data_IF_689360984475
#
_entry.id   IF_689360984475
#
_cell.length_a   1.000
_cell.length_b   1.000
_cell.length_c   1.000
_cell.angle_alpha   90.00
_cell.angle_beta   90.00
_cell.angle_gamma   90.00
#
_symmetry.space_group_name_H-M   'P 1'
#
loop_
_entity.id
_entity.type
_entity.pdbx_description
1 polymer ?
#
# COMPACT_ATOMS: atom_id res chain seq x y z
N UNK A 1 12.87 -11.98 23.03
CA UNK A 1 12.39 -13.12 22.36
C UNK A 1 13.27 -14.00 21.10
N UNK A 2 13.52 -13.36 20.65
CA UNK A 2 14.51 -14.38 19.36
C UNK A 2 15.87 -14.69 20.02
N UNK A 3 16.12 -13.86 20.93
CA UNK A 3 17.65 -14.43 22.07
C UNK A 3 17.21 -15.84 23.13
N UNK A 4 15.77 -15.61 23.39
CA UNK A 4 14.85 -16.62 24.26
C UNK A 4 14.54 -17.88 23.57
N UNK A 5 15.17 -18.14 22.51
CA UNK A 5 14.16 -19.13 21.15
C UNK A 5 12.74 -19.30 21.02
N UNK A 6 12.08 -17.72 21.09
CA UNK A 6 10.58 -17.86 20.57
C UNK A 6 10.69 -18.36 18.62
N UNK A 7 9.86 -19.14 18.48
CA UNK A 7 9.60 -19.54 17.43
C UNK A 7 8.39 -18.81 16.48
N UNK A 8 7.59 -17.81 17.51
CA UNK A 8 6.74 -16.98 17.02
C UNK A 8 6.49 -15.98 17.96
N UNK A 9 6.11 -14.59 17.24
CA UNK A 9 6.02 -13.38 17.78
C UNK A 9 4.82 -12.49 17.44
N UNK A 10 3.94 -12.26 18.41
CA UNK A 10 3.17 -11.48 18.50
C UNK A 10 3.41 -10.06 18.84
N UNK A 11 2.84 -8.86 17.75
CA UNK A 11 3.23 -7.65 18.25
C UNK A 11 1.44 -6.98 17.83
N UNK A 12 1.04 -6.86 19.09
CA UNK A 12 0.14 -5.60 19.40
C UNK A 12 0.59 -4.31 19.25
N UNK A 13 1.10 -3.84 17.99
CA UNK A 13 1.59 -2.25 18.38
C UNK A 13 1.23 -1.85 17.20
N UNK A 14 1.50 -0.51 16.90
CA UNK A 14 1.19 -0.04 15.81
C UNK A 14 1.62 1.53 15.69
N UNK A 15 2.15 1.82 14.34
CA UNK A 15 2.90 3.76 14.53
C UNK A 15 2.51 3.81 13.08
N UNK A 16 2.61 5.21 12.49
CA UNK A 16 2.68 5.52 11.27
C UNK A 16 4.27 5.16 10.69
N UNK A 17 4.32 4.56 9.54
CA UNK A 17 5.86 4.18 9.56
C UNK A 17 7.10 5.79 8.99
N UNK A 18 7.89 5.44 9.47
CA UNK A 18 8.74 6.76 9.84
C UNK A 18 10.35 6.47 8.72
N UNK A 19 10.93 7.41 8.26
CA UNK A 19 12.41 7.18 7.52
C UNK A 19 13.21 6.34 8.78
N UNK A 20 13.78 5.27 8.30
CA UNK A 20 14.68 4.12 9.15
C UNK A 20 13.71 3.98 10.26
N UNK A 21 12.29 3.26 10.10
CA UNK A 21 11.92 2.68 11.03
C UNK A 21 12.57 1.28 11.84
N UNK A 22 12.97 1.40 13.31
CA UNK A 22 13.69 0.21 13.91
C UNK A 22 12.98 -0.36 13.95
N UNK A 23 11.82 -0.91 13.89
CA UNK A 23 11.04 -2.20 14.07
C UNK A 23 10.92 -2.65 12.65
N UNK A 24 11.10 -1.89 11.07
CA UNK A 24 11.33 -2.84 10.24
C UNK A 24 12.76 -3.75 10.52
N UNK A 25 13.70 -3.38 10.92
CA UNK A 25 14.99 -3.98 11.10
C UNK A 25 14.75 -4.96 12.30
N UNK A 26 14.35 -4.89 13.08
CA UNK A 26 13.58 -6.09 14.35
C UNK A 26 12.86 -6.66 13.75
N UNK A 27 12.00 -6.81 12.79
CA UNK A 27 10.98 -7.94 11.92
C UNK A 27 11.89 -8.37 11.31
N UNK A 28 12.88 -7.57 10.41
CA UNK A 28 13.39 -8.58 9.47
C UNK A 28 14.42 -9.33 10.04
N UNK A 29 15.09 -8.75 11.01
CA UNK A 29 15.97 -9.40 12.08
C UNK A 29 15.34 -10.98 12.39
N UNK A 30 14.14 -10.68 13.06
CA UNK A 30 13.66 -11.53 13.56
C UNK A 30 13.64 -12.78 12.96
N UNK A 31 12.33 -12.76 11.71
CA UNK A 31 12.37 -13.40 10.58
C UNK A 31 13.79 -14.16 9.91
N UNK A 32 15.00 -13.40 9.87
CA UNK A 32 16.17 -14.25 9.61
C UNK A 32 16.69 -15.13 10.73
N UNK A 33 16.21 -15.10 11.52
CA UNK A 33 16.55 -16.21 12.97
C UNK A 33 15.83 -17.29 12.91
N UNK A 34 14.45 -17.43 11.86
CA UNK A 34 13.30 -18.30 11.86
C UNK A 34 12.63 -18.11 12.67
N UNK A 35 12.23 -16.99 13.31
CA UNK A 35 11.30 -16.62 13.79
C UNK A 35 9.93 -16.28 13.40
N UNK A 36 8.79 -16.65 13.19
CA UNK A 36 7.15 -16.02 12.91
C UNK A 36 6.81 -14.54 13.16
N UNK A 37 6.98 -13.44 12.52
CA UNK A 37 6.34 -12.12 13.37
C UNK A 37 5.00 -12.12 12.73
N UNK A 38 3.95 -12.24 13.67
CA UNK A 38 2.63 -11.88 13.62
C UNK A 38 2.50 -10.82 14.12
N UNK A 39 1.38 -9.46 13.29
CA UNK A 39 1.25 -7.98 13.78
C UNK A 39 -0.02 -7.91 13.52
N UNK A 40 -0.74 -6.83 14.25
CA UNK A 40 -2.32 -6.30 14.22
C UNK A 40 -1.73 -5.41 13.08
N UNK A 41 -2.66 -5.70 11.87
CA UNK A 41 -2.69 -4.52 11.07
C UNK A 41 -2.71 -2.73 10.73
N UNK A 42 -3.42 -2.46 12.55
CA UNK A 42 -3.70 -1.45 12.89
C UNK A 42 -5.52 -1.46 13.21
N UNK A 43 -6.02 0.02 13.69
CA UNK A 43 -7.23 -0.03 13.66
C UNK A 43 -7.96 1.73 13.37
N UNK A 44 -7.06 1.71 12.38
CA UNK A 44 -7.27 3.23 11.31
C UNK A 44 -8.38 3.20 10.03
N UNK A 45 -8.94 2.07 10.44
CA UNK A 45 -9.54 1.73 8.96
C UNK A 45 -11.23 2.26 8.76
N UNK A 46 -11.52 2.76 10.11
CA UNK A 46 -13.30 3.25 10.11
C UNK A 46 -13.84 3.73 8.74
N UNK A 47 -14.57 3.16 8.08
CA UNK A 47 -15.09 3.45 6.55
C UNK A 47 -14.41 3.82 5.26
N UNK A 48 -13.36 3.05 5.40
CA UNK A 48 -12.87 2.98 4.24
C UNK A 48 -12.44 4.11 3.22
N UNK A 49 -12.77 5.02 4.21
CA UNK A 49 -12.51 6.50 3.66
C UNK A 49 -11.50 7.36 4.13
N UNK A 50 -10.43 6.52 4.54
CA UNK A 50 -9.18 6.85 4.76
C UNK A 50 -8.49 5.32 3.69
N UNK A 51 -7.45 6.10 2.89
CA UNK A 51 -7.32 5.11 1.94
C UNK A 51 -5.90 3.42 2.90
N UNK A 52 -4.46 3.50 2.48
CA UNK A 52 -3.56 2.74 3.20
C UNK A 52 -3.59 3.47 4.67
N UNK A 53 -3.77 2.48 5.56
CA UNK A 53 -3.74 2.63 6.87
C UNK A 53 -3.47 1.29 7.77
N UNK A 54 -2.73 0.89 7.17
CA UNK A 54 -2.00 -0.09 8.15
C UNK A 54 -0.63 0.11 8.39
N UNK A 55 -0.37 0.09 8.95
CA UNK A 55 0.53 0.69 10.22
C UNK A 55 2.21 -0.24 10.62
N UNK A 56 3.27 0.63 11.03
CA UNK A 56 4.44 -0.38 11.62
C UNK A 56 4.17 -1.38 12.06
N UNK A 57 4.71 -2.30 12.38
CA UNK A 57 5.14 -2.79 11.93
C UNK A 57 4.75 -3.76 10.63
N UNK A 58 3.72 -3.68 10.89
CA UNK A 58 2.35 -5.09 9.77
C UNK A 58 2.71 -4.61 8.27
N UNK A 59 3.12 -3.17 7.86
CA UNK A 59 3.44 -3.06 6.38
C UNK A 59 4.50 -4.13 6.17
N UNK A 60 5.51 -4.57 6.88
CA UNK A 60 6.75 -4.79 6.30
C UNK A 60 6.63 -6.74 6.06
N UNK A 61 7.04 -6.67 4.95
CA UNK A 61 7.56 -8.46 4.27
C UNK A 61 7.59 -9.09 5.32
N UNK A 62 8.40 -8.86 5.90
CA UNK A 62 9.07 -9.48 7.61
C UNK A 62 7.65 -10.21 8.51
N UNK A 63 6.82 -9.33 8.29
CA UNK A 63 5.25 -9.90 9.30
C UNK A 63 4.50 -10.18 8.69
N UNK A 64 3.95 -11.17 9.25
CA UNK A 64 2.64 -11.52 8.85
C UNK A 64 1.57 -10.76 9.88
N UNK A 65 1.36 -9.48 8.48
CA UNK A 65 -0.22 -8.61 8.98
C UNK A 65 -1.33 -9.37 9.10
N UNK A 66 -2.25 -9.12 10.21
CA UNK A 66 -3.56 -9.58 10.46
C UNK A 66 -4.57 -8.50 10.48
N UNK A 67 -5.18 -8.73 10.14
CA UNK A 67 -6.82 -7.89 9.87
C UNK A 67 -7.95 -8.45 10.56
N UNK A 68 -9.00 -7.77 11.07
CA UNK A 68 -9.85 -7.57 11.93
C UNK A 68 -11.45 -8.29 11.33
N UNK A 69 -11.99 -9.74 11.51
CA UNK A 69 -13.17 -9.85 11.03
C UNK A 69 -14.28 -9.08 12.71
N UNK A 70 -15.70 -9.12 12.46
CA UNK A 70 -16.61 -8.86 12.45
C UNK A 70 -17.12 -10.16 13.16
N UNK A 71 -18.53 -10.40 13.69
CA UNK A 71 -18.74 -11.71 14.65
C UNK A 71 -18.97 -12.54 13.65
N UNK A 72 -19.54 -11.75 12.61
CA UNK A 72 -20.50 -12.42 11.46
C UNK A 72 -19.68 -12.76 10.04
N UNK A 73 -18.52 -12.41 10.33
CA UNK A 73 -16.99 -12.39 9.05
C UNK A 73 -17.45 -11.62 8.25
N UNK A 74 -17.63 -10.50 8.45
CA UNK A 74 -17.48 -9.42 7.90
C UNK A 74 -16.36 -8.82 7.90
N UNK A 75 -15.86 -7.59 7.54
CA UNK A 75 -14.34 -7.10 7.62
C UNK A 75 -14.64 -6.03 8.68
N UNK A 76 -13.83 -5.98 9.91
CA UNK A 76 -14.13 -5.35 11.06
C UNK A 76 -13.96 -3.44 10.41
N UNK A 77 -15.04 -2.87 10.63
CA UNK A 77 -15.09 -1.43 9.91
C UNK A 77 -13.74 -0.34 10.30
N UNK A 78 -12.73 -0.68 11.68
CA UNK A 78 -11.94 -0.48 12.16
C UNK A 78 -10.60 -0.60 11.58
N UNK A 79 -10.78 -2.31 10.85
CA UNK A 79 -9.59 -2.78 10.60
C UNK A 79 -8.52 -2.29 9.54
N UNK A 80 -7.87 -1.75 9.86
CA UNK A 80 -6.67 -1.00 9.16
C UNK A 80 -6.64 -1.93 7.75
N UNK A 81 -6.34 -1.71 6.34
CA UNK A 81 -6.59 -1.62 5.11
C UNK A 81 -5.09 -0.99 4.20
N UNK A 82 -5.12 -1.97 3.38
CA UNK A 82 -3.87 -1.62 2.10
C UNK A 82 -4.68 -0.97 0.52
N UNK A 83 -4.11 -1.35 -0.38
CA UNK A 83 -2.65 -1.36 -0.87
C UNK A 83 -1.60 -0.90 -0.20
N UNK A 84 -0.43 -1.06 0.10
CA UNK A 84 0.57 -0.24 1.11
C UNK A 84 0.75 0.59 -0.43
N UNK A 85 1.62 1.83 0.12
CA UNK A 85 1.87 3.06 -0.67
C UNK A 85 3.34 2.21 -1.76
N UNK A 86 4.03 1.29 -1.73
CA UNK A 86 4.31 0.41 -2.63
C UNK A 86 3.54 -0.55 -3.76
N UNK A 87 2.29 -0.50 -3.41
CA UNK A 87 1.57 -1.26 -4.12
C UNK A 87 1.23 -2.72 -4.04
N UNK A 88 1.50 -2.99 -2.68
CA UNK A 88 1.74 -4.62 -2.29
C UNK A 88 0.57 -4.75 -1.67
N UNK A 89 0.18 -5.72 -1.44
CA UNK A 89 -1.15 -6.27 -0.51
C UNK A 89 -0.77 -6.20 1.34
N UNK A 90 -1.45 -5.70 1.79
CA UNK A 90 -1.91 -6.27 3.42
C UNK A 90 -3.24 -5.61 3.50
N UNK A 91 -3.69 -6.51 4.67
CA UNK A 91 -3.72 -7.09 5.57
C UNK A 91 -3.12 -9.05 5.21
N UNK A 92 -2.15 -9.87 5.53
CA UNK A 92 -1.96 -10.80 4.93
C UNK A 92 -2.95 -11.76 4.82
N UNK A 93 -3.71 -11.99 5.90
CA UNK A 93 -5.18 -12.68 6.47
C UNK A 93 -5.98 -12.05 7.49
N UNK A 94 -6.81 -12.39 7.61
CA UNK A 94 -8.01 -12.03 9.25
C UNK A 94 -8.40 -12.82 9.60
N UNK A 95 -8.61 -12.80 10.93
CA UNK A 95 -8.80 -13.23 12.10
C UNK A 95 -9.76 -12.47 12.59
N UNK A 96 -10.98 -13.01 13.62
CA UNK A 96 -11.99 -12.37 14.49
C UNK A 96 -10.82 -11.83 15.55
N UNK A 97 -11.65 -10.03 14.92
CA UNK A 97 -11.03 -9.06 15.65
C UNK A 97 -11.81 -8.58 17.16
N UNK A 98 -12.11 -9.25 17.80
CA UNK A 98 -12.82 -9.59 19.39
C UNK A 98 -12.50 -10.53 20.30
N UNK A 99 -12.70 -9.98 21.67
CA UNK A 99 -12.60 -11.17 22.78
C UNK A 99 -13.82 -10.45 23.69
N UNK A 100 -14.39 -11.47 23.98
CA UNK A 100 -14.80 -11.13 25.51
C UNK A 100 -14.24 -11.41 27.14
N UNK A 101 -14.31 -10.77 27.33
CA UNK A 101 -14.12 -10.98 29.28
C UNK A 101 -15.21 -11.24 30.00
N UNK A 102 -14.32 -12.06 31.11
CA UNK A 102 -15.39 -12.89 32.16
C UNK A 102 -16.38 -12.23 32.34
N UNK A 103 -16.77 -10.69 32.61
CA UNK A 103 -17.91 -10.01 32.78
C UNK A 103 -18.74 -10.19 31.11
N UNK A 104 -18.35 -10.08 30.76
CA UNK A 104 -18.99 -10.38 29.00
C UNK A 104 -19.31 -8.82 28.10
N UNK A 105 -17.62 -8.34 28.82
CA UNK A 105 -17.76 -7.06 27.99
C UNK A 105 -16.99 -7.16 26.81
N UNK A 106 -17.31 -6.53 25.65
CA UNK A 106 -16.20 -7.10 24.11
C UNK A 106 -15.44 -5.99 24.20
N UNK A 107 -14.20 -6.71 23.73
CA UNK A 107 -13.59 -5.64 22.86
C UNK A 107 -13.26 -5.66 21.90
N UNK A 108 -13.27 -5.37 20.62
CA UNK A 108 -12.69 -5.25 19.53
C UNK A 108 -11.23 -4.72 19.23
N UNK A 109 -10.61 -4.58 18.45
CA UNK A 109 -8.89 -4.40 17.73
C UNK A 109 -8.47 -5.26 17.09
N UNK A 110 -7.66 -5.11 15.87
CA UNK A 110 -6.65 -6.00 15.67
C UNK A 110 -6.36 -6.84 16.40
N UNK A 111 -5.39 -6.15 17.74
CA UNK A 111 -4.79 -6.51 18.45
C UNK A 111 -5.29 -7.90 19.02
N UNK A 112 -6.59 -8.22 18.70
CA UNK A 112 -7.31 -9.66 19.65
C UNK A 112 -7.52 -10.71 17.88
N UNK A 113 -7.34 -10.39 16.71
CA UNK A 113 -7.02 -10.96 15.65
C UNK A 113 -5.28 -11.72 15.53
N UNK A 114 -4.35 -11.08 15.76
CA UNK A 114 -3.09 -11.13 15.55
C UNK A 114 -2.60 -12.40 16.64
N UNK A 115 -3.15 -12.46 17.64
CA UNK A 115 -2.60 -13.68 18.52
C UNK A 115 -3.47 -14.53 18.01
N UNK A 116 -4.72 -14.80 17.42
CA UNK A 116 -4.98 -15.80 17.09
C UNK A 116 -4.53 -16.50 15.86
N UNK A 117 -3.59 -15.73 14.98
CA UNK A 117 -2.62 -15.99 13.76
C UNK A 117 -1.21 -16.86 14.32
N UNK A 118 -0.89 -16.28 15.52
CA UNK A 118 0.39 -16.49 16.01
C UNK A 118 0.04 -17.50 16.70
N UNK A 119 -1.36 -17.96 17.48
CA UNK A 119 -1.64 -19.40 17.92
C UNK A 119 -1.30 -20.09 16.46
N UNK A 120 -1.86 -20.43 15.99
CA UNK A 120 -2.11 -20.76 14.78
C UNK A 120 -0.95 -21.42 13.96
N UNK A 121 0.26 -20.28 13.71
CA UNK A 121 1.32 -19.99 13.43
C UNK A 121 2.49 -21.68 14.39
N UNK A 122 2.22 -21.01 15.55
CA UNK A 122 2.82 -22.05 17.01
C UNK A 122 1.94 -23.28 17.05
N UNK A 123 1.19 -23.87 16.10
CA UNK A 123 0.48 -25.07 16.53
C UNK A 123 1.21 -25.78 14.64
N UNK A 124 1.25 -25.08 13.29
CA UNK A 124 1.76 -25.58 12.55
C UNK A 124 3.11 -25.94 12.27
N UNK A 125 3.83 -25.06 13.62
CA UNK A 125 5.34 -25.65 13.80
C UNK A 125 5.60 -26.70 14.58
N UNK A 126 4.48 -26.73 15.54
CA UNK A 126 4.38 -27.93 16.71
C UNK A 126 4.19 -29.34 15.65
N UNK A 127 3.27 -29.36 14.74
CA UNK A 127 3.01 -30.26 13.79
C UNK A 127 3.99 -30.35 12.87
N UNK A 128 4.53 -29.89 12.37
CA UNK A 128 5.82 -30.15 11.41
C UNK A 128 7.12 -31.02 12.53
N UNK A 129 7.05 -30.31 13.56
CA UNK A 129 8.19 -30.89 14.60
C UNK A 129 7.85 -32.44 14.92
N UNK A 130 6.57 -32.70 15.27
CA UNK A 130 6.27 -33.63 15.47
C UNK A 130 6.37 -34.95 14.13
N UNK A 131 5.99 -34.50 13.12
CA UNK A 131 5.95 -35.43 11.77
C UNK A 131 7.58 -35.30 11.37
N UNK A 132 8.31 -34.69 11.86
CA UNK A 132 9.74 -34.37 11.19
C UNK A 132 9.89 -33.89 9.95
N UNK A 133 8.82 -32.68 9.89
CA UNK A 133 9.19 -31.71 8.60
C UNK A 133 9.47 -31.10 9.36
N UNK A 134 10.84 -30.03 7.76
CA UNK A 134 11.27 -28.94 8.21
C UNK A 134 10.63 -27.50 7.87
N UNK A 135 10.38 -26.88 8.60
CA UNK A 135 10.04 -25.21 8.56
C UNK A 135 10.64 -23.96 8.49
N UNK A 136 9.91 -22.81 8.51
CA UNK A 136 10.92 -21.46 8.05
C UNK A 136 9.71 -20.68 8.42
N UNK A 137 9.78 -19.53 8.49
CA UNK A 137 9.12 -18.26 8.93
C UNK A 137 7.75 -18.21 7.86
N UNK A 138 8.64 -18.38 6.10
CA UNK A 138 8.08 -18.45 5.10
C UNK A 138 7.27 -19.57 4.89
N UNK A 139 7.43 -20.66 5.19
CA UNK A 139 7.04 -21.95 5.04
C UNK A 139 5.43 -21.89 5.77
N UNK A 140 5.62 -21.43 6.83
CA UNK A 140 4.06 -21.42 8.15
C UNK A 140 3.63 -20.14 7.63
N UNK A 141 3.91 -18.80 7.33
CA UNK A 141 2.83 -17.54 6.51
C UNK A 141 2.37 -18.28 5.20
N UNK A 142 2.97 -18.67 4.09
CA UNK A 142 2.68 -19.06 3.05
C UNK A 142 1.39 -20.11 3.20
N UNK A 143 1.76 -21.22 4.06
CA UNK A 143 -0.20 -22.59 4.73
C UNK A 143 -0.77 -21.87 5.08
N UNK A 144 -0.26 -20.57 6.25
CA UNK A 144 -1.39 -19.93 6.86
C UNK A 144 -2.20 -18.84 5.69
N UNK A 145 -1.77 -18.33 4.69
CA UNK A 145 -2.45 -17.52 3.77
C UNK A 145 -3.08 -18.54 2.76
N UNK A 146 -2.36 -19.35 2.34
CA UNK A 146 -3.03 -20.31 0.95
C UNK A 146 -4.43 -21.28 1.86
N UNK A 147 -3.93 -21.84 3.09
CA UNK A 147 -4.98 -22.14 3.89
C UNK A 147 -5.94 -21.15 4.49
N UNK A 148 -5.94 -20.04 4.30
CA UNK A 148 -7.09 -19.45 4.47
C UNK A 148 -8.59 -19.33 3.77
N UNK A 149 -9.47 -19.44 4.71
CA UNK A 149 -11.12 -19.35 3.78
C UNK A 149 -11.54 -17.71 3.77
N UNK A 150 -11.86 -17.71 1.96
CA UNK A 150 -12.73 -16.50 1.36
C UNK A 150 -13.71 -15.71 1.79
N UNK A 151 -13.82 -14.77 2.32
CA UNK A 151 -14.26 -13.58 3.31
C UNK A 151 -15.10 -13.44 2.25
N UNK A 152 -16.64 -13.64 2.27
CA UNK A 152 -17.21 -13.01 0.94
C UNK A 152 -16.41 -12.64 -0.41
N UNK A 153 -17.05 -11.45 -0.95
CA UNK A 153 -16.38 -10.91 -2.33
C UNK A 153 -15.46 -9.59 -2.05
N UNK A 154 -14.81 -9.41 -0.50
CA UNK A 154 -14.03 -8.35 0.05
C UNK A 154 -12.87 -8.67 -1.08
N UNK A 155 -12.03 -7.31 -1.45
CA UNK A 155 -10.81 -7.41 -1.74
C UNK A 155 -10.23 -7.67 -0.80
N UNK A 156 -8.59 -8.05 -1.35
CA UNK A 156 -7.71 -8.79 -0.90
C UNK A 156 -6.99 -7.97 -0.23
N UNK A 157 -6.88 -6.24 -0.17
CA UNK A 157 -6.70 -5.56 0.24
C UNK A 157 -7.07 -5.23 1.27
N UNK A 158 -8.10 -5.45 1.80
CA UNK A 158 -9.10 -5.29 2.95
C UNK A 158 -9.25 -6.98 4.34
N UNK A 159 -8.90 -7.69 3.74
CA UNK A 159 -8.93 -8.96 4.25
C UNK A 159 -8.35 -9.50 4.41
N UNK A 160 -7.05 -9.64 3.29
CA UNK A 160 -6.01 -10.54 3.21
C UNK A 160 -6.10 -11.48 1.97
N UNK A 161 -5.60 -12.87 2.38
CA UNK A 161 -6.13 -13.74 1.76
C UNK A 161 -7.12 -14.79 2.62
N UNK A 162 -7.93 -14.21 3.44
CA UNK A 162 -8.94 -14.39 4.06
C UNK A 162 -9.10 -14.73 5.25
N UNK A 163 -9.83 -15.68 5.88
CA UNK A 163 -10.40 -15.90 7.20
C UNK A 163 -9.44 -17.16 7.65
N UNK A 164 -8.74 -16.62 8.76
CA UNK A 164 -7.99 -18.32 9.34
C UNK A 164 -8.64 -19.41 9.55
N UNK A 165 -7.84 -20.32 8.63
CA UNK A 165 -8.31 -22.01 9.15
C UNK A 165 -7.27 -22.66 9.25
N UNK A 166 -7.19 -22.46 10.67
CA UNK A 166 -5.72 -23.52 10.90
C UNK A 166 -5.99 -24.73 10.26
N UNK A 167 -6.36 -25.96 10.29
CA UNK A 167 -7.17 -26.95 9.99
C UNK A 167 -6.53 -27.22 8.65
N UNK A 168 -7.28 -25.94 7.53
CA UNK A 168 -6.85 -26.34 6.10
C UNK A 168 -5.00 -25.85 5.84
N UNK A 169 -4.73 -25.08 6.99
CA UNK A 169 -3.27 -24.94 7.03
C UNK A 169 -2.17 -25.77 7.00
N UNK A 170 -2.46 -26.55 7.98
CA UNK A 170 -1.65 -27.92 8.12
C UNK A 170 -2.12 -28.77 7.76
N UNK A 171 -3.29 -28.95 6.80
CA UNK A 171 -3.35 -30.27 5.73
C UNK A 171 -2.41 -29.76 4.86
N UNK A 172 -2.42 -28.29 4.16
CA UNK A 172 -1.77 -27.79 3.07
C UNK A 172 -0.14 -28.13 3.62
N UNK A 173 0.44 -27.89 4.41
CA UNK A 173 1.83 -28.33 5.25
C UNK A 173 2.19 -30.22 4.70
N UNK A 174 0.70 -30.97 5.82
CA UNK A 174 1.32 -32.63 5.46
C UNK A 174 1.12 -32.81 4.16
N UNK A 175 0.40 -32.05 3.05
CA UNK A 175 -0.42 -32.57 2.00
C UNK A 175 0.86 -32.76 1.03
N UNK A 176 1.94 -31.55 1.61
CA UNK A 176 2.58 -31.38 0.44
C UNK A 176 4.59 -31.47 0.92
N UNK A 177 4.07 -31.94 2.02
CA UNK A 177 5.66 -32.12 2.68
C UNK A 177 6.30 -33.57 2.84
N UNK A 178 7.53 -34.26 2.44
CA UNK A 178 8.35 -35.11 2.65
C UNK A 178 9.22 -35.34 4.45
N UNK A 179 9.08 -36.20 4.86
CA UNK A 179 10.08 -36.10 5.78
C UNK A 179 11.29 -35.61 5.85
N UNK A 180 11.59 -35.01 7.12
CA UNK A 180 13.39 -33.88 6.81
C UNK A 180 13.23 -32.39 5.57
N UNK A 181 12.05 -32.76 4.65
CA UNK A 181 12.05 -31.74 3.93
C UNK A 181 11.06 -30.66 4.51
N UNK A 182 11.59 -29.28 3.27
CA UNK A 182 10.43 -28.13 3.37
C UNK A 182 9.01 -28.24 2.71
N UNK A 183 8.05 -27.82 3.35
CA UNK A 183 6.92 -28.21 2.14
C UNK A 183 6.62 -27.81 0.67
N UNK A 184 6.20 -28.23 0.06
CA UNK A 184 6.40 -27.69 -1.44
C UNK A 184 5.56 -26.91 -1.93
N UNK A 185 5.51 -25.70 -1.49
CA UNK A 185 4.34 -24.55 -1.31
C UNK A 185 4.87 -23.47 -1.52
N UNK A 186 3.84 -22.93 -2.33
CA UNK A 186 4.29 -20.98 -2.76
C UNK A 186 2.97 -19.94 -2.89
N UNK A 187 2.59 -19.35 -3.04
CA UNK A 187 1.70 -18.09 -2.80
C UNK A 187 1.88 -17.05 -3.15
N UNK A 188 1.41 -16.18 -4.32
CA UNK A 188 1.32 -15.24 -5.10
C UNK A 188 -0.32 -13.85 -4.20
N UNK A 189 0.75 -13.05 -3.96
CA UNK A 189 -0.13 -12.10 -3.42
C UNK A 189 -0.34 -11.05 -3.74
N UNK A 190 -1.38 -10.26 -4.10
CA UNK A 190 -2.80 -10.59 -4.54
C UNK A 190 -2.61 -11.97 -5.65
N UNK A 191 -3.81 -12.50 -5.42
CA UNK A 191 -4.57 -13.70 -6.64
C UNK A 191 -4.75 -12.50 -7.96
N UNK A 192 -5.40 -11.76 -7.80
CA UNK A 192 -5.85 -10.91 -9.01
C UNK A 192 -5.26 -9.42 -9.08
N UNK A 193 -5.27 -9.30 -10.17
CA UNK A 193 -5.51 -7.90 -10.63
C UNK A 193 -6.23 -7.39 -11.67
N UNK A 194 -6.63 -5.65 -11.68
CA UNK A 194 -6.14 -5.11 -10.75
C UNK A 194 -6.59 -4.96 -9.37
N UNK A 195 -6.84 -4.49 -8.81
CA UNK A 195 -7.79 -4.35 -7.74
C UNK A 195 -9.07 -3.43 -7.76
N UNK A 196 -9.80 -3.49 -7.49
CA UNK A 196 -11.68 -2.92 -8.01
C UNK A 196 -11.30 -1.19 -7.92
N UNK A 197 -11.11 -0.31 -7.56
CA UNK A 197 -10.73 0.51 -8.12
C UNK A 197 -9.81 1.63 -8.54
N UNK A 198 -8.79 0.52 -9.36
CA UNK A 198 -7.49 0.55 -10.02
C UNK A 198 -8.59 0.69 -11.67
N UNK A 199 -7.98 1.46 -12.27
CA UNK A 199 -8.37 1.54 -13.85
C UNK A 199 -6.73 1.68 -14.59
N UNK A 200 -7.31 0.71 -15.92
CA UNK A 200 -5.91 1.16 -16.52
C UNK A 200 -6.40 1.87 -18.30
N UNK A 201 -5.33 2.41 -18.70
CA UNK A 201 -5.82 3.37 -19.73
C UNK A 201 -4.88 3.09 -21.17
N UNK A 202 -5.52 3.02 -22.04
CA UNK A 202 -4.51 2.95 -23.12
C UNK A 202 -3.24 3.73 -23.68
N UNK A 203 -1.74 3.45 -23.23
CA UNK A 203 -0.98 4.16 -23.63
C UNK A 203 -0.36 4.26 -22.28
N UNK A 204 -0.87 4.00 -21.39
CA UNK A 204 -0.07 4.27 -20.10
C UNK A 204 0.71 2.99 -19.37
N UNK A 205 1.24 3.41 -18.46
CA UNK A 205 1.73 2.13 -17.95
C UNK A 205 1.51 1.86 -16.40
N UNK A 206 1.68 0.79 -15.84
CA UNK A 206 0.97 0.81 -14.34
C UNK A 206 2.19 -0.56 -13.96
N UNK A 207 2.65 -0.13 -12.97
CA UNK A 207 3.44 -1.18 -11.74
C UNK A 207 2.92 -1.60 -10.87
N UNK A 208 2.84 -3.12 -10.80
CA UNK A 208 2.64 -3.84 -9.76
C UNK A 208 3.51 -4.68 -9.32
N UNK A 209 2.88 -4.67 -7.64
CA UNK A 209 4.11 -5.33 -6.52
C UNK A 209 3.99 -6.72 -5.85
N UNK A 210 4.23 -7.35 -6.74
CA UNK A 210 3.40 -8.98 -6.76
C UNK A 210 4.36 -9.58 -5.33
N UNK A 211 3.30 -10.08 -3.96
CA UNK A 211 4.36 -10.61 -2.95
C UNK A 211 4.08 -12.04 -3.51
N UNK A 212 5.50 -12.68 -3.48
CA UNK A 212 6.26 -14.05 -3.38
C UNK A 212 6.29 -14.53 -1.98
N UNK A 213 5.26 -15.88 -1.60
CA UNK A 213 5.89 -16.57 -0.48
C UNK A 213 6.26 -18.05 -0.92
N UNK A 214 7.27 -18.47 -0.38
CA UNK A 214 7.95 -19.61 -0.53
C UNK A 214 8.38 -20.47 0.71
N UNK A 215 8.08 -21.82 0.73
CA UNK A 215 8.61 -22.37 2.21
C UNK A 215 10.36 -22.35 2.22
N UNK A 216 10.82 -21.75 1.57
CA UNK A 216 12.71 -21.75 1.47
C UNK A 216 12.89 -20.77 -0.08
N UNK A 217 14.11 -21.18 0.06
CA UNK A 217 14.96 -19.94 -0.90
C UNK A 217 14.65 -21.02 -2.54
N UNK A 218 14.28 -20.63 -3.13
CA UNK A 218 13.99 -21.14 -4.88
C UNK A 218 14.33 -20.05 -5.72
N UNK A 219 14.46 -20.80 -6.69
CA UNK A 219 14.56 -20.10 -7.91
C UNK A 219 13.01 -20.33 -8.88
N UNK A 220 12.28 -18.79 -8.99
CA UNK A 220 11.14 -19.12 -9.68
C UNK A 220 11.27 -18.63 -11.56
N UNK A 221 10.51 -19.57 -12.21
CA UNK A 221 10.47 -19.04 -13.81
C UNK A 221 8.73 -18.33 -13.88
N UNK A 222 8.66 -17.40 -14.44
CA UNK A 222 6.93 -16.50 -14.93
C UNK A 222 6.59 -17.56 -16.72
N UNK A 223 5.53 -17.36 -16.50
CA UNK A 223 4.62 -17.95 -17.77
C UNK A 223 3.38 -17.10 -17.60
N UNK A 224 3.01 -16.12 -18.65
CA UNK A 224 2.47 -15.03 -18.91
C UNK A 224 1.23 -16.01 -19.85
N UNK A 225 -0.01 -16.21 -19.68
CA UNK A 225 -1.37 -16.35 -20.67
C UNK A 225 -1.78 -15.76 -20.58
N UNK A 226 -2.25 -14.17 -21.35
CA UNK A 226 -2.96 -13.26 -21.74
C UNK A 226 -3.40 -13.41 -22.98
N UNK A 227 -4.92 -12.65 -22.99
CA UNK A 227 -5.83 -11.92 -24.58
C UNK A 227 -3.91 -11.23 -25.22
N UNK A 228 -3.13 -10.06 -24.21
CA UNK A 228 -2.12 -9.71 -24.96
C UNK A 228 -0.59 -9.77 -23.65
N UNK A 229 0.12 -10.95 -24.56
CA UNK A 229 0.99 -11.40 -23.41
C UNK A 229 1.92 -10.01 -23.65
N UNK A 230 2.17 -9.00 -24.57
CA UNK A 230 3.24 -8.30 -25.18
C UNK A 230 3.49 -7.29 -23.98
N UNK A 231 2.12 -6.98 -23.56
CA UNK A 231 1.82 -5.76 -22.35
C UNK A 231 3.01 -6.04 -21.53
N UNK A 232 2.77 -7.72 -20.66
CA UNK A 232 3.70 -7.40 -19.59
C UNK A 232 5.02 -7.36 -19.45
N UNK A 233 5.70 -6.88 -18.98
CA UNK A 233 7.24 -6.27 -18.40
C UNK A 233 7.32 -7.37 -16.88
N UNK A 234 7.72 -8.37 -17.25
CA UNK A 234 7.91 -9.42 -15.76
C UNK A 234 9.51 -9.95 -16.18
N UNK A 235 9.95 -10.12 -14.91
CA UNK A 235 11.22 -10.67 -15.43
C UNK A 235 11.16 -12.73 -15.12
N UNK A 236 11.70 -13.26 -16.21
CA UNK A 236 11.75 -14.11 -16.82
C UNK A 236 11.98 -15.74 -15.91
N UNK A 237 12.85 -15.11 -15.11
CA UNK A 237 13.64 -16.01 -13.75
C UNK A 237 13.97 -14.74 -12.67
N UNK A 238 13.45 -15.28 -11.45
CA UNK A 238 14.25 -14.59 -10.38
C UNK A 238 14.23 -15.25 -9.04
N UNK A 239 15.05 -14.96 -7.73
CA UNK A 239 15.48 -15.71 -6.80
C UNK A 239 14.09 -15.35 -5.60
N UNK A 240 13.41 -16.15 -5.03
CA UNK A 240 12.98 -15.96 -3.71
C UNK A 240 13.52 -16.45 -2.33
N UNK A 241 14.05 -15.90 -1.54
CA UNK A 241 14.07 -16.04 -0.51
C UNK A 241 12.87 -16.12 0.91
N UNK A 242 12.37 -17.27 0.55
CA UNK A 242 10.98 -17.10 1.83
C UNK A 242 9.86 -16.14 1.10
N UNK A 243 10.14 -15.03 1.02
CA UNK A 243 9.43 -13.96 0.74
C UNK A 243 10.17 -12.97 0.23
N UNK A 244 9.36 -12.44 -1.08
CA UNK A 244 10.41 -11.49 -2.19
C UNK A 244 8.67 -10.68 -2.45
N UNK A 245 9.02 -9.93 -3.27
CA UNK A 245 8.72 -9.33 -4.43
C UNK A 245 9.03 -9.14 -6.14
N UNK A 246 7.52 -9.35 -6.39
CA UNK A 246 8.22 -9.42 -8.53
C UNK A 246 7.61 -8.04 -8.89
N UNK A 247 8.06 -7.02 -9.48
CA UNK A 247 7.77 -6.32 -10.25
C UNK A 247 7.14 -6.75 -11.64
N UNK A 248 5.69 -6.34 -11.63
CA UNK A 248 5.01 -6.56 -12.94
C UNK A 248 4.23 -5.16 -13.71
N UNK A 249 5.23 -4.70 -14.86
CA UNK A 249 4.69 -3.62 -15.34
C UNK A 249 3.58 -4.05 -16.20
N UNK A 250 2.75 -3.48 -16.70
CA UNK A 250 1.64 -3.81 -17.60
C UNK A 250 1.87 -1.91 -18.66
N UNK A 251 2.07 -2.32 -19.80
CA UNK A 251 2.23 -1.39 -21.03
C UNK A 251 1.64 -1.68 -22.00
N UNK A 252 0.22 -0.60 -21.35
CA UNK A 252 -1.34 -0.59 -22.57
C UNK A 252 -0.89 -0.05 -23.88
N UNK A 253 -1.15 -1.04 -24.36
CA UNK A 253 -1.43 -0.45 -26.14
C UNK A 253 -1.79 0.54 -26.35
N UNK A 254 -1.70 1.61 -27.48
CA UNK A 254 -1.94 2.13 -27.77
C UNK A 254 -3.33 2.45 -28.33
N UNK A 255 -4.06 1.33 -28.71
CA UNK A 255 -4.93 1.29 -29.49
C UNK A 255 -5.23 -0.22 -29.52
N UNK A 256 -7.12 -0.44 -29.96
CA UNK A 256 -7.39 -1.94 -30.23
C UNK A 256 -7.44 -2.98 -29.36
N UNK A 257 -7.14 -2.45 -27.62
CA UNK A 257 -7.51 -3.35 -26.83
C UNK A 257 -8.56 -2.91 -25.94
N UNK A 258 -9.53 -3.33 -26.04
CA UNK A 258 -10.63 -2.59 -24.86
C UNK A 258 -10.57 -3.62 -23.37
N UNK A 259 -9.64 -4.87 -23.16
CA UNK A 259 -9.66 -5.87 -21.82
C UNK A 259 -8.80 -6.73 -22.09
N UNK A 260 -7.80 -6.50 -21.11
CA UNK A 260 -6.59 -7.12 -20.85
C UNK A 260 -6.86 -8.63 -19.74
N UNK A 261 -7.03 -10.01 -20.25
CA UNK A 261 -7.33 -11.07 -19.86
C UNK A 261 -6.30 -11.97 -19.37
N UNK A 262 -5.85 -12.53 -18.21
CA UNK A 262 -5.04 -13.65 -18.39
C UNK A 262 -4.90 -14.12 -17.11
N UNK A 263 -3.51 -14.98 -16.99
CA UNK A 263 -2.84 -15.27 -15.71
C UNK A 263 -1.60 -15.14 -15.56
N UNK A 264 -0.66 -14.54 -14.57
CA UNK A 264 0.58 -14.90 -14.55
C UNK A 264 0.91 -15.92 -13.38
N UNK A 265 1.88 -17.10 -13.89
CA UNK A 265 2.00 -18.10 -13.50
C UNK A 265 3.63 -18.17 -13.11
N UNK A 266 3.84 -17.98 -11.54
CA UNK A 266 5.06 -18.73 -11.41
C UNK A 266 5.68 -20.01 -10.92
N UNK A 267 6.72 -20.66 -11.53
CA UNK A 267 6.99 -22.09 -11.27
C UNK A 267 7.84 -22.17 -10.52
N UNK A 268 8.02 -23.15 -9.64
CA UNK A 268 9.53 -23.70 -9.01
C UNK A 268 9.58 -24.99 -8.82
N UNK A 269 10.45 -25.75 -9.32
CA UNK A 269 10.84 -26.95 -8.91
C UNK A 269 10.70 -27.58 -7.79
N UNK A 270 10.82 -26.47 -6.44
CA UNK A 270 11.04 -26.93 -5.65
C UNK A 270 9.95 -26.86 -4.53
N UNK A 271 8.95 -25.67 -4.93
CA UNK A 271 8.05 -25.35 -4.55
C UNK A 271 6.70 -25.01 -4.97
N UNK A 272 6.69 -25.83 -6.60
CA UNK A 272 5.23 -25.62 -7.46
C UNK A 272 4.95 -24.29 -8.12
N UNK A 273 3.72 -24.40 -8.39
CA UNK A 273 3.24 -23.34 -8.86
C UNK A 273 2.50 -22.14 -7.84
N UNK A 274 2.32 -20.83 -8.57
CA UNK A 274 1.40 -20.24 -8.10
C UNK A 274 0.70 -19.34 -9.03
N UNK A 275 -0.56 -18.92 -9.08
CA UNK A 275 -1.16 -17.69 -10.22
C UNK A 275 -1.43 -17.04 -9.77
N UNK A 276 -1.83 -15.81 -10.19
CA UNK A 276 -2.33 -14.67 -10.55
C UNK A 276 -2.99 -15.29 -11.05
N UNK A 277 -4.73 -14.28 -11.13
CA UNK A 277 -5.42 -14.10 -12.42
C UNK A 277 -5.54 -12.19 -12.72
N UNK A 278 -5.47 -12.36 -13.99
CA UNK A 278 -5.96 -10.81 -14.77
C UNK A 278 -6.83 -10.40 -15.08
N UNK A 279 -7.62 -9.10 -15.03
CA UNK A 279 -8.59 -8.83 -15.79
C UNK A 279 -8.72 -7.80 -15.89
N UNK A 280 -8.15 -6.99 -16.96
CA UNK A 280 -8.12 -5.25 -16.38
C UNK A 280 -9.33 -4.68 -17.77
N UNK A 281 -10.20 -4.21 -17.93
CA UNK A 281 -11.10 -2.91 -18.75
C UNK A 281 -10.07 -2.00 -18.90
N UNK A 282 -9.92 -1.53 -20.47
CA UNK A 282 -8.74 -0.99 -20.91
C UNK A 282 -9.80 0.36 -21.29
N UNK A 283 -9.59 1.48 -20.64
CA UNK A 283 -9.88 2.51 -20.88
C UNK A 283 -9.35 4.04 -22.26
N UNK A 284 -10.13 4.86 -22.44
CA UNK A 284 -9.14 6.17 -23.42
C UNK A 284 -9.65 6.81 -22.35
N UNK A 285 -8.30 7.92 -22.12
CA UNK A 285 -7.79 8.76 -20.98
C UNK A 285 -9.16 9.93 -22.02
N UNK A 286 -9.65 11.03 -21.42
CA UNK A 286 -9.69 12.08 -21.75
C UNK A 286 -9.18 12.97 -21.10
N UNK A 287 -7.84 13.27 -20.41
CA UNK A 287 -7.19 13.91 -20.03
C UNK A 287 -6.01 12.59 -19.13
N UNK A 288 -4.69 13.35 -19.14
CA UNK A 288 -3.22 12.76 -18.43
C UNK A 288 -3.37 13.96 -16.96
N UNK A 289 -3.58 13.04 -15.68
CA UNK A 289 -3.05 13.97 -14.93
C UNK A 289 -1.87 14.04 -13.84
N UNK A 290 -1.12 14.49 -13.43
CA UNK A 290 -0.10 13.62 -13.05
C UNK A 290 0.08 14.10 -11.47
N UNK A 291 -0.24 13.22 -9.85
CA UNK A 291 -0.06 13.09 -8.54
C UNK A 291 1.72 13.60 -8.40
N UNK A 292 2.14 14.63 -8.05
CA UNK A 292 3.12 15.17 -7.42
C UNK A 292 2.97 14.63 -6.09
N UNK A 293 3.72 13.38 -5.81
CA UNK A 293 3.79 13.09 -4.27
C UNK A 293 5.28 13.06 -3.90
N UNK A 294 6.24 13.35 -4.67
CA UNK A 294 8.06 13.18 -4.61
C UNK A 294 8.81 13.96 -3.34
N UNK A 295 7.55 15.40 -2.83
CA UNK A 295 7.89 16.55 -1.71
C UNK A 295 7.09 16.14 -0.93
N UNK A 296 6.34 15.06 -0.63
CA UNK A 296 5.53 14.67 0.31
C UNK A 296 6.80 13.52 0.77
N UNK A 297 7.10 13.60 2.62
CA UNK A 297 7.87 12.48 2.75
C UNK A 297 6.39 11.29 3.65
N UNK A 298 4.85 11.50 3.40
CA UNK A 298 3.99 10.47 4.09
C UNK A 298 3.68 9.54 3.01
N UNK A 299 3.75 8.29 3.91
CA UNK A 299 3.21 7.12 2.95
C UNK A 299 1.77 6.94 2.54
N UNK A 300 1.01 7.96 3.30
CA UNK A 300 -0.61 8.17 3.24
C UNK A 300 -1.30 9.14 1.49
N UNK A 301 0.00 9.75 1.25
CA UNK A 301 -0.12 10.53 0.18
C UNK A 301 -0.01 10.12 -0.95
N UNK A 302 -0.48 8.78 -1.50
CA UNK A 302 -0.74 8.51 -2.41
C UNK A 302 -2.28 7.99 -2.77
N UNK A 303 -2.08 7.67 -4.40
CA UNK A 303 -3.70 7.05 -4.57
C UNK A 303 -3.80 5.96 -4.26
N UNK A 304 -3.15 5.26 -2.91
CA UNK A 304 -3.89 4.22 -2.45
C UNK A 304 -4.09 4.35 -1.20
N UNK A 305 -3.70 6.16 -0.39
CA UNK A 305 -3.84 6.58 0.76
C UNK A 305 -4.94 7.29 0.57
N UNK A 306 -4.90 8.68 1.11
CA UNK A 306 -5.70 10.05 1.91
C UNK A 306 -6.35 10.60 0.54
N UNK A 307 -5.45 10.29 -0.97
CA UNK A 307 -6.02 10.87 -2.24
C UNK A 307 -6.77 9.79 -3.27
N UNK A 308 -7.09 8.51 -2.54
CA UNK A 308 -7.85 7.41 -3.38
C UNK A 308 -9.10 7.89 -3.41
N UNK A 309 -10.09 8.46 -2.82
CA UNK A 309 -11.40 9.09 -3.31
C UNK A 309 -10.91 9.79 -4.32
N UNK A 310 -10.15 11.12 -4.55
CA UNK A 310 -10.18 11.80 -5.64
C UNK A 310 -9.29 11.11 -6.90
N UNK A 311 -8.46 9.97 -6.72
CA UNK A 311 -7.93 9.05 -8.11
C UNK A 311 -9.12 8.51 -8.48
N UNK A 312 -10.44 7.77 -7.38
CA UNK A 312 -11.12 7.21 -7.92
C UNK A 312 -12.18 7.99 -9.01
N UNK A 313 -12.50 9.16 -8.68
CA UNK A 313 -13.39 10.64 -8.95
C UNK A 313 -12.73 10.53 -10.52
N UNK A 314 -11.58 10.28 -10.67
CA UNK A 314 -10.70 11.00 -11.56
C UNK A 314 -10.99 10.05 -12.79
N UNK A 315 -10.69 8.33 -12.14
CA UNK A 315 -10.53 7.31 -13.23
C UNK A 315 -12.21 7.10 -13.67
N UNK A 316 -13.07 7.04 -12.88
CA UNK A 316 -14.56 7.07 -12.96
C UNK A 316 -14.81 8.01 -14.40
N UNK A 317 -14.03 9.16 -14.23
CA UNK A 317 -14.40 10.32 -15.34
C UNK A 317 -13.59 10.48 -16.72
N UNK A 318 -13.39 9.12 -16.58
CA UNK A 318 -11.72 8.96 -17.70
C UNK A 318 -10.77 9.32 -17.55
N UNK A 319 -10.14 9.83 -16.43
CA UNK A 319 -9.03 10.78 -16.57
C UNK A 319 -8.42 9.62 -15.80
N UNK A 320 -6.71 10.14 -16.72
CA UNK A 320 -5.88 8.67 -16.27
C UNK A 320 -4.75 9.50 -15.08
N UNK A 321 -4.52 8.65 -14.01
CA UNK A 321 -3.41 9.72 -13.07
C UNK A 321 -2.33 8.86 -12.67
N UNK A 322 -1.15 9.48 -12.88
CA UNK A 322 0.36 9.32 -12.80
C UNK A 322 0.69 9.73 -11.63
N UNK A 323 1.41 9.01 -11.03
CA UNK A 323 2.19 9.30 -9.84
C UNK A 323 3.40 9.44 -9.65
N UNK A 324 4.09 11.19 -9.55
CA UNK A 324 5.33 11.34 -9.33
C UNK A 324 5.97 10.62 -8.49
N UNK A 325 6.82 9.98 -8.12
CA UNK A 325 7.53 9.77 -6.89
C UNK A 325 8.72 10.12 -6.50
N UNK A 326 9.56 10.21 -7.94
CA UNK A 326 10.51 10.24 -7.83
C UNK A 326 11.00 11.52 -8.13
N UNK A 327 11.86 12.50 -7.34
CA UNK A 327 11.82 13.95 -7.54
C UNK A 327 12.87 13.79 -9.13
N UNK A 328 13.73 13.58 -8.86
CA UNK A 328 14.53 13.28 -9.83
C UNK A 328 14.04 12.99 -11.31
N UNK A 329 12.79 12.44 -11.31
CA UNK A 329 12.17 12.38 -12.81
C UNK A 329 11.03 13.71 -12.98
N UNK A 330 10.99 14.69 -12.18
CA UNK A 330 10.70 15.88 -12.81
C UNK A 330 11.68 16.87 -13.70
N UNK A 331 11.14 17.01 -14.79
CA UNK A 331 11.91 17.55 -15.78
C UNK A 331 10.97 18.23 -16.74
N UNK A 332 10.88 19.43 -17.25
CA UNK A 332 10.20 20.06 -18.16
C UNK A 332 9.35 19.15 -19.25
N UNK A 333 10.13 18.51 -19.90
CA UNK A 333 9.54 17.34 -20.97
C UNK A 333 8.33 16.53 -19.94
N UNK A 334 8.54 16.05 -18.88
CA UNK A 334 8.18 14.63 -18.62
C UNK A 334 6.79 15.70 -17.74
N UNK A 335 7.02 17.26 -17.58
CA UNK A 335 5.75 17.51 -17.21
C UNK A 335 4.88 17.51 -18.25
N UNK A 336 5.15 18.13 -19.82
CA UNK A 336 4.32 17.91 -20.95
C UNK A 336 3.72 16.94 -21.39
N UNK A 337 4.26 15.90 -20.75
CA UNK A 337 3.13 14.57 -21.17
C UNK A 337 1.48 14.52 -20.57
N UNK A 338 1.32 15.80 -19.44
CA UNK A 338 -0.03 15.44 -18.19
C UNK A 338 -0.37 16.97 -18.73
N UNK A 339 -1.61 16.76 -18.89
CA UNK A 339 -2.69 18.03 -18.98
C UNK A 339 -2.42 19.09 -17.53
N UNK A 340 -2.81 18.13 -16.44
CA UNK A 340 -2.46 19.26 -15.01
C UNK A 340 -1.23 18.23 -14.33
N UNK A 341 -1.00 18.84 -13.45
CA UNK A 341 -0.02 18.15 -12.45
C UNK A 341 -1.12 18.78 -11.07
N UNK A 342 -0.84 17.73 -9.92
CA UNK A 342 -1.72 18.34 -8.61
C UNK A 342 -0.83 17.70 -7.24
N UNK A 343 -0.13 18.83 -7.01
CA UNK A 343 1.37 18.50 -5.67
C UNK A 343 0.71 18.21 -4.34
N UNK A 344 1.17 17.42 -3.96
CA UNK A 344 -0.14 16.97 -3.21
C UNK A 344 1.22 16.81 -1.53
N UNK A 345 0.55 17.77 -0.49
CA UNK A 345 1.42 18.16 0.61
C UNK A 345 2.75 18.07 0.25
N UNK A 346 3.45 19.06 -0.33
CA UNK A 346 5.02 19.24 -0.83
C UNK A 346 5.35 20.21 0.56
N UNK A 347 6.71 19.61 0.92
CA UNK A 347 7.27 20.11 2.17
C UNK A 347 6.86 19.85 3.41
N UNK A 348 6.08 18.25 3.78
CA UNK A 348 5.71 17.97 4.77
C UNK A 348 6.59 18.05 5.81
N UNK A 349 6.22 17.24 6.91
CA UNK A 349 7.28 17.44 7.66
C UNK A 349 7.12 15.54 8.30
N UNK A 350 8.39 14.82 8.21
CA UNK A 350 8.21 13.45 9.12
C UNK A 350 9.31 13.19 10.28
N UNK A 351 9.29 12.41 11.04
CA UNK A 351 10.49 12.14 11.83
C UNK A 351 11.35 10.76 10.82
N UNK A 352 12.07 11.13 11.05
CA UNK A 352 13.74 10.42 10.51
C UNK A 352 14.38 9.62 11.92
N UNK A 353 14.18 8.41 11.99
CA UNK A 353 14.11 7.41 12.89
C UNK A 353 15.76 6.79 12.76
N UNK A 354 16.20 7.01 11.77
CA UNK A 354 17.28 6.47 11.68
C UNK A 354 18.28 5.99 12.58
N UNK A 355 18.78 6.84 13.72
CA UNK A 355 19.34 6.65 14.78
C UNK A 355 18.28 7.02 16.01
N UNK A 356 17.00 5.62 16.22
CA UNK A 356 16.28 5.55 17.18
C UNK A 356 16.70 6.65 18.56
N UNK A 357 17.65 6.77 18.99
CA UNK A 357 18.32 7.46 20.06
C UNK A 357 18.01 8.86 19.99
N UNK A 358 18.31 9.14 18.80
CA UNK A 358 18.03 10.81 18.52
C UNK A 358 17.15 11.10 16.94
N UNK A 359 16.24 10.78 17.29
CA UNK A 359 14.65 11.06 15.85
C UNK A 359 14.79 12.45 15.96
N UNK A 360 15.03 13.29 14.76
CA UNK A 360 15.46 14.18 14.23
C UNK A 360 13.81 14.53 13.33
N UNK A 361 13.28 16.02 12.67
CA UNK A 361 12.61 16.26 11.75
C UNK A 361 12.75 16.55 10.71
N UNK A 362 12.55 16.14 9.57
CA UNK A 362 12.67 16.74 8.33
C UNK A 362 11.41 17.00 6.99
N UNK A 363 11.60 17.30 6.03
CA UNK A 363 11.02 17.53 4.73
C UNK A 363 11.68 17.71 3.72
N UNK A 364 11.14 17.58 2.48
CA UNK A 364 11.40 17.33 1.47
C UNK A 364 11.46 18.17 0.40
N UNK A 365 12.38 19.41 0.47
CA UNK A 365 12.41 20.98 -0.15
C UNK A 365 12.39 20.09 -2.04
N UNK A 366 11.94 21.21 -2.79
CA UNK A 366 11.70 21.47 -4.33
C UNK A 366 13.28 21.75 -4.47
N UNK A 367 14.08 21.39 -5.47
CA UNK A 367 15.40 21.69 -5.95
C UNK A 367 14.91 23.02 -6.61
N UNK A 368 16.30 23.50 -7.24
CA UNK A 368 16.47 24.86 -8.72
C UNK A 368 16.00 24.39 -9.69
N UNK A 369 16.23 23.16 -10.37
CA UNK A 369 15.92 22.58 -11.51
C UNK A 369 14.46 21.83 -11.98
N UNK A 370 14.30 21.57 -10.44
CA UNK A 370 12.38 21.51 -10.76
C UNK A 370 10.98 22.65 -10.63
N UNK A 371 12.23 23.51 -9.77
CA UNK A 371 11.11 24.91 -9.87
C UNK A 371 10.96 25.31 -10.84
N UNK A 372 11.87 25.61 -11.78
CA UNK A 372 12.67 26.06 -13.31
C UNK A 372 11.66 25.05 -13.98
N UNK A 373 11.60 23.91 -14.00
CA UNK A 373 10.72 22.85 -14.58
C UNK A 373 9.20 23.08 -14.55
N UNK A 374 8.64 23.77 -13.49
CA UNK A 374 7.23 23.51 -13.18
C UNK A 374 7.17 25.01 -13.85
N UNK A 375 7.75 25.96 -13.45
CA UNK A 375 7.65 27.43 -13.59
C UNK A 375 7.59 27.12 -15.54
N UNK A 376 8.25 27.18 -16.44
CA UNK A 376 8.42 26.65 -17.09
C UNK A 376 6.67 25.82 -17.90
N UNK A 377 6.35 24.79 -17.36
CA UNK A 377 5.31 24.21 -17.77
C UNK A 377 3.94 24.94 -17.36
N UNK A 378 3.72 25.93 -16.19
CA UNK A 378 3.16 26.85 -16.01
C UNK A 378 2.49 28.13 -17.16
N UNK A 379 4.23 28.79 -17.54
CA UNK A 379 4.16 29.60 -18.71
C UNK A 379 3.51 28.59 -19.56
N UNK A 380 4.35 27.72 -20.02
CA UNK A 380 3.32 26.96 -21.42
C UNK A 380 1.92 27.02 -21.47
N UNK A 381 1.24 27.12 -20.33
CA UNK A 381 -0.24 27.17 -20.31
C UNK A 381 -0.99 25.85 -19.99
N UNK A 382 0.14 25.26 -18.83
CA UNK A 382 -0.08 24.08 -17.81
C UNK A 382 -0.28 24.01 -16.72
N UNK A 383 -1.45 23.58 -15.94
CA UNK A 383 -2.39 23.64 -14.50
C UNK A 383 -1.67 22.84 -13.61
N UNK A 384 -1.22 23.83 -12.95
CA UNK A 384 -1.12 23.30 -11.73
C UNK A 384 -1.71 23.72 -10.10
N UNK A 385 -1.58 22.40 -9.36
CA UNK A 385 -2.89 22.73 -8.13
C UNK A 385 -1.79 21.93 -7.19
N UNK A 386 -2.17 22.60 -5.69
CA UNK A 386 -1.49 22.21 -5.02
C UNK A 386 -2.30 22.18 -3.84
N UNK A 387 -2.67 20.84 -3.26
CA UNK A 387 -3.31 20.68 -1.98
C UNK A 387 -1.76 20.41 -0.73
N UNK A 388 -2.09 21.68 0.00
CA UNK A 388 -1.23 21.81 1.26
C UNK A 388 -1.68 21.88 2.77
N UNK A 389 -1.01 21.34 3.56
CA UNK A 389 -1.47 21.49 4.89
C UNK A 389 -1.42 22.96 5.35
N UNK A 390 -1.61 23.19 7.06
CA UNK A 390 -1.36 24.16 7.64
C UNK A 390 0.39 24.27 8.54
N UNK A 391 1.21 25.65 8.62
CA UNK A 391 2.71 25.63 9.39
C UNK A 391 2.72 24.27 10.04
N UNK A 392 1.51 23.55 11.40
CA UNK A 392 1.97 22.89 12.06
C UNK A 392 2.31 21.45 11.27
N UNK A 393 1.87 21.02 9.49
CA UNK A 393 2.51 19.88 9.07
C UNK A 393 3.30 20.34 7.82
N UNK A 394 2.97 21.27 7.65
CA UNK A 394 3.99 21.84 6.39
C UNK A 394 4.80 22.90 6.70
N UNK A 395 6.08 22.46 6.46
CA UNK A 395 7.37 24.06 5.51
C UNK A 395 7.22 25.00 5.39
N UNK A 396 5.96 25.74 6.00
CA UNK A 396 5.51 27.10 4.60
C UNK A 396 6.52 27.78 3.99
N UNK A 397 7.62 27.80 4.41
CA UNK A 397 9.08 28.31 4.38
C UNK A 397 9.54 27.68 3.03
N UNK A 398 9.47 26.61 3.07
CA UNK A 398 10.30 25.80 1.78
C UNK A 398 9.32 25.96 0.57
N UNK A 399 7.91 25.02 1.19
CA UNK A 399 6.91 25.78 -0.12
C UNK A 399 7.18 27.36 -0.71
N UNK A 400 7.07 28.09 0.29
CA UNK A 400 6.88 29.30 -0.55
C UNK A 400 8.05 29.86 -1.34
N UNK A 401 8.93 29.46 -1.02
CA UNK A 401 10.60 29.26 -2.06
C UNK A 401 10.10 28.93 -3.50
N UNK A 402 9.70 27.40 -3.14
CA UNK A 402 9.09 27.11 -4.74
C UNK A 402 8.11 27.50 -4.85
N UNK A 403 7.32 28.44 -4.45
CA UNK A 403 6.50 29.11 -5.28
C UNK A 403 6.55 30.41 -5.63
N UNK A 404 7.97 30.94 -5.46
CA UNK A 404 7.94 32.67 -5.80
C UNK A 404 7.72 33.22 -6.99
N UNK A 405 7.89 32.37 -7.84
CA UNK A 405 7.47 32.42 -9.32
C UNK A 405 6.29 32.58 -9.87
N UNK A 406 5.10 32.27 -8.82
CA UNK A 406 3.63 32.38 -9.21
C UNK A 406 3.36 33.33 -8.49
N UNK A 407 3.67 34.67 -7.77
CA UNK A 407 3.77 35.46 -6.63
C UNK A 407 2.84 34.74 -5.81
N UNK A 408 2.20 33.88 -5.17
CA UNK A 408 1.40 33.15 -4.01
C UNK A 408 2.20 32.73 -3.46
N UNK A 409 1.71 32.93 -1.79
CA UNK A 409 2.63 32.74 -0.72
C UNK A 409 1.63 32.09 0.65
N UNK A 410 2.01 30.88 0.98
CA UNK A 410 1.29 30.30 2.38
C UNK A 410 1.76 31.26 3.87
N UNK A 411 0.36 31.30 3.81
CA UNK A 411 0.51 32.12 5.58
C UNK A 411 0.89 31.27 6.50
N UNK A 412 1.24 31.68 7.99
CA UNK A 412 0.85 30.86 8.87
C UNK A 412 -0.64 30.72 9.47
N UNK A 413 -1.37 31.84 8.67
CA UNK A 413 -2.57 31.90 9.96
C UNK A 413 -3.37 30.47 9.33
N UNK A 414 -3.99 29.82 10.20
CA UNK A 414 -5.20 28.80 10.06
C UNK A 414 -6.42 29.53 10.44
N UNK A 415 -7.17 29.24 9.43
CA UNK A 415 -8.68 28.79 9.57
C UNK A 415 -9.22 28.02 10.19
N UNK A 416 -9.78 28.42 11.11
CA UNK A 416 -10.10 27.11 12.60
C UNK A 416 -10.10 26.07 12.03
N UNK A 417 -9.75 24.96 12.54
CA UNK A 417 -9.95 23.23 12.36
C UNK A 417 -11.36 22.96 13.32
N UNK A 418 -10.98 21.58 12.16
CA UNK A 418 -12.65 21.11 13.06
C UNK A 418 -14.00 20.76 11.75
N UNK A 419 -14.77 20.51 12.37
CA UNK A 419 -16.73 20.67 11.69
C UNK A 419 -16.60 21.98 11.50
N UNK A 420 -16.05 23.27 11.07
CA UNK A 420 -16.70 24.55 11.72
C UNK A 420 -15.96 25.12 9.84
N UNK A 421 -16.27 24.80 9.20
CA UNK A 421 -15.61 25.52 7.86
C UNK A 421 -15.78 27.35 7.85
N UNK A 422 -15.20 27.80 7.21
CA UNK A 422 -15.16 29.30 7.25
C UNK A 422 -16.05 29.02 5.51
N UNK A 423 -17.43 30.06 5.77
CA UNK A 423 -18.32 30.67 4.58
C UNK A 423 -17.05 31.68 3.98
N UNK A 424 -16.19 31.30 2.59
CA UNK A 424 -15.80 32.27 1.82
C UNK A 424 -16.91 32.48 0.60
N UNK A 425 -17.44 34.12 0.16
CA UNK A 425 -18.97 34.45 -0.03
C UNK A 425 -18.36 35.70 -0.73
N UNK A 426 -17.12 36.12 -0.45
CA UNK A 426 -16.10 37.44 -0.92
C UNK A 426 -15.29 36.80 -2.09
N UNK A 427 -15.70 36.74 -3.31
CA UNK A 427 -14.64 35.88 -4.43
C UNK A 427 -14.53 37.09 -5.58
N UNK A 428 -13.28 36.84 -5.91
CA UNK A 428 -13.00 38.19 -6.66
C UNK A 428 -13.36 37.31 -8.51
N UNK A 429 -14.08 38.00 -9.19
CA UNK A 429 -14.63 37.37 -10.29
C UNK A 429 -12.89 36.73 -11.30
N UNK A 430 -13.45 35.43 -11.57
CA UNK A 430 -12.57 34.51 -12.01
C UNK A 430 -13.37 33.77 -12.77
N UNK A 431 -12.55 33.12 -13.44
CA UNK A 431 -13.16 31.98 -14.29
C UNK A 431 -13.54 31.00 -13.95
N UNK A 432 -12.93 30.13 -12.57
CA UNK A 432 -12.75 28.94 -12.29
C UNK A 432 -13.57 29.41 -11.29
N UNK A 433 -13.87 30.36 -10.44
CA UNK A 433 -15.42 30.83 -9.49
C UNK A 433 -16.51 31.34 -10.08
N UNK A 434 -16.66 31.09 -11.12
CA UNK A 434 -17.79 31.49 -12.23
C UNK A 434 -18.97 30.85 -11.70
N UNK A 435 -20.04 31.61 -11.27
CA UNK A 435 -21.40 30.77 -10.98
C UNK A 435 -20.81 30.26 -9.12
N UNK A 436 -20.22 30.45 -8.53
CA UNK A 436 -20.00 29.91 -7.48
C UNK A 436 -20.34 31.33 -6.54
N UNK A 437 -21.26 31.23 -6.00
CA UNK A 437 -21.90 32.24 -5.07
C UNK A 437 -21.01 32.31 -3.16
N UNK A 438 -20.46 30.87 -3.20
CA UNK A 438 -19.42 30.89 -2.01
C UNK A 438 -18.93 29.48 -1.86
N UNK A 439 -18.39 28.81 -0.82
CA UNK A 439 -17.70 27.75 -0.65
C UNK A 439 -17.07 27.64 0.37
N UNK A 440 -17.31 26.44 1.45
CA UNK A 440 -16.58 26.04 2.47
C UNK A 440 -15.46 26.19 2.50
N UNK A 441 -14.56 26.78 3.71
CA UNK A 441 -13.13 26.70 3.46
C UNK A 441 -12.52 26.23 4.76
N UNK A 442 -11.75 25.31 4.67
CA UNK A 442 -10.39 24.52 5.95
C UNK A 442 -9.11 24.91 5.76
N UNK A 443 -8.53 25.73 6.14
CA UNK A 443 -7.00 25.41 5.69
C UNK A 443 -5.83 26.76 5.85
N UNK A 444 -4.96 26.85 5.50
CA UNK A 444 -4.15 28.08 5.89
C UNK A 444 -4.44 29.64 4.85
N UNK A 445 -4.40 30.29 5.16
CA UNK A 445 -4.91 31.40 4.24
C UNK A 445 -3.58 31.97 3.71
N UNK A 446 -4.13 31.86 2.18
CA UNK A 446 -3.04 32.42 0.94
C UNK A 446 -2.60 33.99 1.02
N UNK A 447 -2.17 34.35 1.01
CA UNK A 447 -1.84 35.58 0.01
C UNK A 447 -1.32 35.60 -1.22
N UNK A 448 -2.17 36.87 -2.30
CA UNK A 448 -1.25 36.68 -3.86
C UNK A 448 -1.44 38.10 -3.76
#
# INVERSE_FOLDING_TARGET
>A
AVEQNASVINLSLGGTPTLGDPLETAVTWAFSQGVVVVTSAGNNGDYGNLGTTIESPALYDASLAVGALMEDDSPAYFSSIGPTDKRYMKPDISAEGYTTSSDGTRYYGTSFSAPRVAAAAAELIGHSIDHNITYTPGSIMTALMKGADSVGTYPEYIVGAGKLNTQKSLSIILDNAEEGSLPAICYAFPGELPVDYERIFASDSYNFNIRMFAAGTANFTTEVISTTPSAFVIPDEFEIDQIGRVPVTVNVPDSGVTEIEGSITFASSSFGECTLQISFDVGTAIARIAFDISHTPWDIDTIYGQFREFYKVLVENDVSVTEIRNSSATTNSSLHEFDAVVILDPCAYSANETTPANVTSYFLPFSENETNAYEDYYNSGGGIFIAALSNSSINVTSLNTFLNWTGFNFTTFQVPSGDSPTLINTIDPYIITSGINGFHYIGATITI
#
